data_IF_696262503305
#
_entry.id   IF_696262503305
#
_cell.length_a   1.000
_cell.length_b   1.000
_cell.length_c   1.000
_cell.angle_alpha   90.00
_cell.angle_beta   90.00
_cell.angle_gamma   90.00
#
_symmetry.space_group_name_H-M   'P 1'
#
loop_
_entity.id
_entity.type
_entity.pdbx_description
1 polymer ?
#
# COMPACT_ATOMS: atom_id res chain seq x y z
N UNK A 1 24.53 24.57 -46.37
CA UNK A 1 23.66 23.89 -45.60
C UNK A 1 23.75 22.89 -44.13
N UNK A 2 24.46 22.61 -43.40
CA UNK A 2 23.94 21.58 -42.81
C UNK A 2 22.46 21.87 -41.25
N UNK A 3 21.30 20.94 -41.56
CA UNK A 3 20.76 21.72 -40.90
C UNK A 3 21.08 21.10 -39.50
N UNK A 4 19.94 22.28 -38.78
CA UNK A 4 20.63 21.86 -37.41
C UNK A 4 19.57 20.40 -36.39
N UNK A 5 18.67 20.56 -36.70
CA UNK A 5 17.98 19.28 -36.15
C UNK A 5 18.25 17.87 -36.67
N UNK A 6 19.22 17.63 -37.59
CA UNK A 6 20.33 16.31 -37.55
C UNK A 6 21.81 16.69 -36.72
N UNK A 7 21.92 17.32 -36.71
CA UNK A 7 23.10 17.74 -35.80
C UNK A 7 22.30 17.97 -34.09
N UNK A 8 21.71 17.87 -33.61
CA UNK A 8 21.40 17.99 -32.55
C UNK A 8 20.47 16.05 -31.98
N UNK A 9 20.28 15.58 -33.06
CA UNK A 9 19.60 14.47 -33.36
C UNK A 9 21.21 12.92 -33.04
N UNK A 10 22.02 13.86 -33.33
CA UNK A 10 23.19 13.13 -33.90
C UNK A 10 24.25 12.96 -32.45
N UNK A 11 24.35 14.10 -31.57
CA UNK A 11 24.47 14.34 -30.79
C UNK A 11 24.04 13.96 -29.54
N UNK A 12 22.96 13.75 -29.60
CA UNK A 12 22.37 12.71 -28.90
C UNK A 12 22.27 11.47 -28.62
N UNK A 13 21.93 10.88 -29.62
CA UNK A 13 22.60 9.22 -29.50
C UNK A 13 24.18 8.61 -29.55
N UNK A 14 24.97 10.01 -29.90
CA UNK A 14 26.53 9.25 -29.58
C UNK A 14 26.28 9.58 -28.26
N UNK A 15 25.71 10.55 -27.08
CA UNK A 15 26.06 10.70 -25.71
C UNK A 15 25.36 9.71 -25.11
N UNK A 16 24.01 9.09 -25.88
CA UNK A 16 23.13 7.75 -25.29
C UNK A 16 24.17 6.56 -25.14
N UNK A 17 24.51 6.15 -26.80
CA UNK A 17 25.60 5.31 -26.67
C UNK A 17 27.00 5.32 -26.06
N UNK A 18 27.46 6.15 -26.00
CA UNK A 18 28.58 6.10 -24.97
C UNK A 18 27.99 6.15 -23.24
N UNK A 19 26.84 6.54 -23.21
CA UNK A 19 26.64 6.61 -21.57
C UNK A 19 26.32 4.58 -21.22
N UNK A 20 26.11 4.04 -22.76
CA UNK A 20 25.66 2.41 -22.29
C UNK A 20 27.18 2.07 -22.26
N UNK A 21 28.48 2.65 -22.93
CA UNK A 21 29.71 1.89 -22.80
C UNK A 21 30.86 2.70 -22.42
N UNK A 22 30.53 3.48 -21.27
CA UNK A 22 31.59 3.71 -20.66
C UNK A 22 32.90 3.22 -20.21
N UNK A 23 33.10 2.26 -19.72
CA UNK A 23 33.58 1.13 -19.52
C UNK A 23 34.37 0.86 -20.92
N UNK A 24 33.88 0.85 -22.22
CA UNK A 24 34.79 -0.12 -23.22
C UNK A 24 35.09 1.78 -23.68
N UNK A 25 34.39 2.81 -23.92
CA UNK A 25 34.90 3.91 -24.39
C UNK A 25 36.43 3.93 -23.52
N UNK A 26 36.38 3.64 -21.97
CA UNK A 26 37.78 4.11 -21.32
C UNK A 26 38.70 3.33 -21.71
N UNK A 27 38.37 1.82 -22.24
CA UNK A 27 39.17 1.24 -22.91
C UNK A 27 40.31 1.37 -24.29
N UNK A 28 39.42 2.57 -25.08
CA UNK A 28 39.48 3.09 -26.27
C UNK A 28 40.77 4.17 -26.61
N UNK A 29 41.45 4.57 -26.86
CA UNK A 29 42.15 5.28 -27.68
C UNK A 29 41.38 6.98 -28.29
N UNK A 30 41.61 8.06 -27.85
CA UNK A 30 40.72 9.42 -28.10
C UNK A 30 40.42 9.26 -29.62
N UNK A 31 39.67 9.74 -30.01
CA UNK A 31 39.12 9.67 -31.47
C UNK A 31 40.12 10.85 -32.26
N UNK A 32 40.39 10.40 -33.53
CA UNK A 32 41.07 11.11 -34.29
C UNK A 32 40.55 13.22 -33.98
N UNK A 33 41.39 13.78 -33.54
CA UNK A 33 41.10 15.12 -33.61
C UNK A 33 40.47 15.43 -32.11
N UNK A 34 40.67 14.46 -31.47
CA UNK A 34 40.02 14.99 -30.04
C UNK A 34 41.38 14.70 -28.84
N UNK A 35 41.73 16.01 -28.02
CA UNK A 35 42.67 16.03 -27.55
C UNK A 35 42.55 14.93 -26.59
N UNK A 36 43.73 14.15 -25.46
CA UNK A 36 43.74 13.07 -24.24
C UNK A 36 42.86 13.76 -23.37
N UNK A 37 43.49 14.94 -22.83
CA UNK A 37 42.36 15.44 -21.70
C UNK A 37 41.08 15.57 -21.79
N UNK A 38 40.70 16.61 -23.05
CA UNK A 38 39.30 16.86 -23.28
C UNK A 38 38.60 15.05 -22.97
N UNK A 39 39.10 14.67 -23.59
CA UNK A 39 38.38 13.03 -23.82
C UNK A 39 38.21 12.54 -22.48
N UNK A 40 39.40 12.60 -21.75
CA UNK A 40 39.06 12.11 -20.20
C UNK A 40 38.24 13.11 -19.88
N UNK A 41 38.22 14.55 -19.60
CA UNK A 41 36.85 15.05 -18.92
C UNK A 41 35.58 14.97 -19.55
N UNK A 42 35.37 14.55 -20.49
CA UNK A 42 34.25 13.70 -20.96
C UNK A 42 34.33 12.71 -20.93
N UNK A 43 35.02 11.64 -20.70
CA UNK A 43 34.24 10.19 -20.28
C UNK A 43 33.97 10.36 -18.58
N UNK A 44 34.79 11.20 -17.81
CA UNK A 44 34.63 11.63 -16.09
C UNK A 44 33.20 12.20 -16.08
N UNK A 45 32.70 12.86 -16.69
CA UNK A 45 31.28 13.68 -16.42
C UNK A 45 30.27 12.56 -17.24
N UNK A 46 30.41 11.80 -18.46
CA UNK A 46 29.37 10.78 -18.58
C UNK A 46 29.63 9.23 -17.17
N UNK A 47 30.86 8.83 -16.77
CA UNK A 47 30.56 8.21 -15.56
C UNK A 47 29.88 8.60 -13.90
N UNK A 48 30.59 10.20 -13.75
CA UNK A 48 29.27 11.25 -13.02
C UNK A 48 28.04 10.95 -13.46
N UNK A 49 27.67 11.07 -14.32
CA UNK A 49 26.08 11.39 -14.91
C UNK A 49 25.39 9.14 -14.72
N UNK A 50 26.24 8.59 -15.05
CA UNK A 50 25.90 7.38 -14.97
C UNK A 50 25.51 6.63 -13.62
N UNK A 51 26.65 7.10 -12.75
CA UNK A 51 26.49 7.04 -11.02
C UNK A 51 25.35 7.79 -10.68
N UNK A 52 24.93 9.10 -10.78
CA UNK A 52 23.65 9.69 -10.16
C UNK A 52 22.75 8.86 -11.05
N UNK A 53 22.39 8.35 -12.21
CA UNK A 53 21.18 7.98 -12.92
C UNK A 53 21.00 6.47 -11.52
N UNK A 54 21.73 5.65 -11.70
CA UNK A 54 22.44 4.53 -10.45
C UNK A 54 21.75 4.59 -9.14
N UNK A 55 21.59 5.94 -8.44
CA UNK A 55 21.96 6.18 -7.17
C UNK A 55 20.34 6.82 -7.13
N UNK A 56 20.24 7.99 -8.36
CA UNK A 56 18.16 7.96 -8.27
C UNK A 56 17.26 6.53 -8.41
N UNK A 57 17.41 5.57 -9.51
CA UNK A 57 17.42 4.60 -9.33
C UNK A 57 16.78 3.83 -7.97
N UNK A 58 18.13 3.70 -7.72
CA UNK A 58 18.02 3.15 -6.10
C UNK A 58 17.48 3.48 -5.03
N UNK A 59 17.36 5.12 -4.82
CA UNK A 59 16.55 6.25 -4.50
C UNK A 59 14.88 5.88 -4.81
N UNK A 60 14.49 5.45 -5.84
CA UNK A 60 13.21 5.35 -6.08
C UNK A 60 12.95 4.25 -5.65
N UNK A 61 13.82 3.17 -5.81
CA UNK A 61 13.55 2.21 -4.99
C UNK A 61 12.93 2.23 -3.42
N UNK A 62 14.12 2.65 -3.44
CA UNK A 62 14.49 2.84 -1.48
C UNK A 62 12.46 3.27 -0.93
N UNK A 63 12.43 4.76 -1.87
CA UNK A 63 11.31 5.30 -1.47
C UNK A 63 9.84 4.81 -1.75
N UNK A 64 10.14 3.88 -2.54
CA UNK A 64 8.68 2.85 -3.03
C UNK A 64 8.67 1.62 -1.69
N UNK A 65 9.61 1.70 -1.71
CA UNK A 65 9.72 0.00 -0.29
C UNK A 65 9.31 0.69 0.93
N UNK A 66 9.54 2.07 1.33
CA UNK A 66 9.32 3.24 2.24
C UNK A 66 7.67 3.48 2.30
N UNK A 67 7.20 3.68 1.05
CA UNK A 67 5.44 3.89 0.39
C UNK A 67 4.98 3.03 1.00
N UNK A 68 4.98 1.61 -0.10
CA UNK A 68 4.55 0.21 0.64
C UNK A 68 5.09 -0.08 2.16
N UNK A 69 5.89 0.11 2.33
CA UNK A 69 6.05 0.27 4.22
C UNK A 69 5.16 0.97 5.29
N UNK A 70 4.77 2.00 4.92
CA UNK A 70 3.70 3.28 5.68
C UNK A 70 2.73 3.01 4.89
N UNK A 71 2.32 1.90 3.92
CA UNK A 71 1.37 1.27 3.56
C UNK A 71 0.34 2.47 2.50
N UNK A 72 1.19 3.21 1.99
CA UNK A 72 0.74 3.96 0.93
C UNK A 72 1.23 3.10 -0.45
N UNK A 73 0.78 2.98 -1.53
CA UNK A 73 0.71 2.38 -2.94
C UNK A 73 1.66 2.70 -3.76
N UNK A 74 2.62 1.97 -4.51
CA UNK A 74 4.26 2.54 -5.23
C UNK A 74 3.33 3.50 -5.96
N UNK A 75 4.53 4.36 -6.49
CA UNK A 75 4.66 5.31 -7.71
C UNK A 75 3.77 4.80 -9.19
N UNK A 76 2.94 4.96 -9.53
CA UNK A 76 2.11 4.18 -10.71
C UNK A 76 0.59 3.66 -10.58
N UNK A 77 0.46 3.29 -9.40
CA UNK A 77 -0.89 2.46 -9.08
C UNK A 77 -1.81 3.64 -8.38
N UNK A 78 -3.09 4.26 -8.87
CA UNK A 78 -3.82 5.02 -8.23
C UNK A 78 -4.39 4.84 -6.62
N UNK A 79 -3.87 5.53 -5.79
CA UNK A 79 -4.11 6.13 -4.55
C UNK A 79 -5.74 5.61 -4.17
N UNK A 80 -6.54 6.09 -5.00
CA UNK A 80 -7.91 6.12 -4.93
C UNK A 80 -8.82 4.89 -5.99
N UNK A 81 -7.96 4.06 -6.33
CA UNK A 81 -8.45 2.74 -6.98
C UNK A 81 -9.21 1.69 -5.39
N UNK A 82 -10.73 1.40 -5.39
CA UNK A 82 -11.12 0.34 -4.60
C UNK A 82 -10.68 -0.76 -4.85
N UNK A 83 -10.30 -1.51 -4.26
CA UNK A 83 -9.86 -3.02 -4.04
C UNK A 83 -10.88 -3.53 -4.46
N UNK A 84 -11.26 -4.84 -5.05
CA UNK A 84 -12.28 -5.82 -5.61
C UNK A 84 -12.02 -6.88 -4.47
N UNK A 85 -11.34 -6.86 -3.24
CA UNK A 85 -10.68 -8.06 -2.54
C UNK A 85 -11.56 -7.35 -0.90
N UNK A 86 -12.28 -7.90 -0.51
CA UNK A 86 -13.19 -8.24 0.11
C UNK A 86 -13.16 -9.87 1.01
N UNK A 87 -13.14 -9.48 2.09
CA UNK A 87 -13.64 -10.73 3.41
C UNK A 87 -14.84 -10.24 3.87
N UNK A 88 -16.03 -11.17 3.90
CA UNK A 88 -16.94 -10.53 4.40
C UNK A 88 -17.68 -12.20 5.13
N UNK A 89 -18.03 -11.54 6.68
CA UNK A 89 -18.61 -13.07 7.53
C UNK A 89 -19.81 -12.03 8.03
N UNK A 90 -20.46 -13.23 8.70
CA UNK A 90 -21.76 -13.16 9.72
C UNK A 90 -21.56 -13.63 10.78
N UNK A 91 -22.00 -12.98 12.28
CA UNK A 91 -22.17 -13.85 13.41
C UNK A 91 -23.76 -13.21 14.28
N UNK A 92 -24.24 -14.90 14.10
CA UNK A 92 -25.20 -14.60 15.16
C UNK A 92 -25.31 -15.10 15.96
N UNK A 93 -26.11 -14.42 17.32
CA UNK A 93 -25.73 -14.56 19.10
C UNK A 93 -27.06 -15.68 18.99
N UNK A 94 -26.12 -17.01 19.26
CA UNK A 94 -27.62 -17.85 19.34
C UNK A 94 -27.91 -18.37 21.48
N UNK A 95 -27.72 -17.44 21.87
CA UNK A 95 -27.98 -17.17 23.04
C UNK A 95 -27.86 -16.20 23.80
N UNK A 96 -29.20 -15.44 24.10
CA UNK A 96 -29.36 -14.41 25.27
C UNK A 96 -28.15 -14.19 25.90
N UNK A 97 -27.75 -13.04 26.04
CA UNK A 97 -26.73 -12.12 26.63
C UNK A 97 -25.60 -12.76 26.95
N UNK A 98 -25.02 -13.86 26.05
CA UNK A 98 -23.57 -14.63 25.78
C UNK A 98 -22.83 -13.35 24.75
N UNK A 99 -21.48 -13.32 25.17
CA UNK A 99 -20.40 -12.85 24.41
C UNK A 99 -20.30 -13.92 23.54
N UNK A 100 -19.87 -13.63 21.89
CA UNK A 100 -19.50 -14.46 20.59
C UNK A 100 -18.30 -13.71 19.95
N UNK A 101 -17.48 -14.42 19.65
CA UNK A 101 -16.19 -13.73 18.97
C UNK A 101 -16.38 -13.64 17.09
N UNK A 102 -15.60 -12.80 16.56
CA UNK A 102 -15.64 -12.92 15.19
C UNK A 102 -14.95 -13.81 14.99
N UNK A 103 -15.16 -14.52 13.71
CA UNK A 103 -13.81 -15.08 12.60
C UNK A 103 -12.68 -14.73 13.33
N UNK A 104 -11.66 -15.43 12.75
CA UNK A 104 -10.26 -14.89 12.76
C UNK A 104 -10.08 -14.67 11.29
N UNK A 105 -9.98 -12.98 11.14
CA UNK A 105 -9.54 -12.27 9.65
C UNK A 105 -8.73 -11.29 9.98
N UNK A 106 -7.35 -11.93 9.94
CA UNK A 106 -6.23 -10.52 9.85
C UNK A 106 -6.79 -9.25 8.73
N UNK A 107 -6.64 -8.37 9.33
CA UNK A 107 -6.53 -6.92 9.12
C UNK A 107 -5.50 -5.89 8.21
N UNK A 108 -5.48 -5.77 6.92
CA UNK A 108 -4.64 -5.68 6.74
C UNK A 108 -3.70 -4.29 7.51
N UNK A 109 -2.65 -3.56 7.11
CA UNK A 109 -2.27 -2.44 7.94
C UNK A 109 -3.09 -0.88 7.17
N UNK A 110 -3.58 0.38 7.67
CA UNK A 110 -4.42 1.35 7.48
C UNK A 110 -5.72 1.01 6.76
N UNK A 111 -6.37 -0.54 6.93
CA UNK A 111 -7.47 -0.43 6.78
C UNK A 111 -8.17 -1.20 8.19
N UNK A 112 -9.52 -0.95 8.17
CA UNK A 112 -10.62 -0.71 8.40
C UNK A 112 -11.50 -2.25 8.92
N UNK A 113 -12.04 -2.97 10.08
CA UNK A 113 -12.97 -3.92 9.79
C UNK A 113 -14.45 -2.93 10.32
N UNK A 114 -15.06 -3.33 9.08
CA UNK A 114 -16.17 -2.64 9.24
C UNK A 114 -17.49 -3.90 10.01
N UNK A 115 -17.81 -3.41 11.11
CA UNK A 115 -19.51 -4.16 11.59
C UNK A 115 -20.24 -3.85 11.67
N UNK A 116 -21.34 -4.28 11.24
CA UNK A 116 -22.80 -3.81 10.95
C UNK A 116 -23.64 -4.64 11.49
N UNK A 117 -24.46 -3.82 12.44
CA UNK A 117 -25.93 -4.83 12.91
C UNK A 117 -26.86 -5.42 11.75
N UNK A 118 -27.65 -6.30 12.14
CA UNK A 118 -28.49 -7.05 11.24
C UNK A 118 -29.31 -5.97 11.33
N UNK A 119 -30.35 -5.69 10.26
CA UNK A 119 -31.50 -4.99 9.76
C UNK A 119 -32.62 -5.45 10.48
N UNK A 120 -32.83 -6.45 10.71
CA UNK A 120 -33.78 -7.23 11.05
C UNK A 120 -33.97 -7.70 12.77
N UNK A 121 -32.44 -6.78 13.08
CA UNK A 121 -32.28 -6.99 14.73
C UNK A 121 -33.47 -6.94 15.81
N UNK A 122 -33.55 -7.35 16.64
CA UNK A 122 -34.93 -6.90 17.29
C UNK A 122 -34.50 -6.05 18.33
N UNK A 123 -32.94 -5.88 19.43
CA UNK A 123 -32.65 -5.56 20.09
C UNK A 123 -31.15 -4.88 19.61
N UNK A 124 -30.46 -4.69 20.45
CA UNK A 124 -29.11 -3.96 20.65
C UNK A 124 -27.92 -5.12 20.33
N UNK A 125 -27.06 -4.46 19.75
CA UNK A 125 -25.70 -5.32 19.19
C UNK A 125 -25.03 -4.52 20.28
N UNK A 126 -24.20 -5.53 21.29
CA UNK A 126 -23.40 -4.88 22.19
C UNK A 126 -21.66 -5.18 21.38
N UNK A 127 -20.81 -4.51 21.24
CA UNK A 127 -19.76 -4.54 21.04
C UNK A 127 -18.53 -4.33 21.78
N UNK A 128 -17.27 -5.27 22.17
CA UNK A 128 -16.24 -5.04 22.76
C UNK A 128 -15.33 -5.51 22.36
N UNK A 129 -14.01 -5.36 23.05
CA UNK A 129 -12.64 -6.20 23.12
C UNK A 129 -12.37 -7.17 23.89
N UNK A 130 -12.93 -7.58 25.05
CA UNK A 130 -12.91 -8.70 25.64
C UNK A 130 -14.67 -9.14 26.03
N UNK A 131 -14.75 -10.52 26.12
CA UNK A 131 -16.06 -11.27 26.18
C UNK A 131 -16.57 -10.66 27.46
N UNK A 132 -16.10 -10.57 28.99
CA UNK A 132 -16.60 -9.82 29.44
C UNK A 132 -17.35 -8.06 29.60
N UNK A 133 -16.84 -7.93 28.55
CA UNK A 133 -17.19 -6.23 28.27
C UNK A 133 -18.31 -6.31 27.62
N UNK A 134 -18.59 -7.06 26.29
CA UNK A 134 -19.06 -7.48 25.31
C UNK A 134 -20.68 -7.92 26.36
N UNK A 135 -20.60 -8.28 27.53
CA UNK A 135 -22.03 -8.42 28.17
C UNK A 135 -22.20 -6.93 28.94
N UNK A 136 -21.39 -6.03 29.37
CA UNK A 136 -21.79 -4.82 30.15
C UNK A 136 -21.88 -3.61 29.54
N UNK A 137 -23.36 -3.45 29.22
CA UNK A 137 -24.00 -1.92 29.09
C UNK A 137 -23.41 -1.03 28.47
N UNK A 138 -22.17 -0.51 30.06
CA UNK A 138 -21.77 0.98 30.40
C UNK A 138 -20.35 1.04 29.68
N UNK A 139 -20.13 0.16 28.78
CA UNK A 139 -18.42 0.04 28.55
C UNK A 139 -18.41 -0.84 26.92
N UNK A 140 -19.49 -1.28 26.59
CA UNK A 140 -19.81 -1.97 25.25
C UNK A 140 -19.97 -0.74 24.05
N UNK A 141 -19.53 -0.74 23.17
CA UNK A 141 -20.04 0.57 22.01
C UNK A 141 -21.52 -0.83 21.16
N UNK A 142 -22.47 0.31 21.26
CA UNK A 142 -23.52 -0.03 21.17
C UNK A 142 -23.70 -0.04 19.78
N UNK A 143 -24.54 -0.77 19.08
CA UNK A 143 -25.29 -0.40 17.89
C UNK A 143 -27.01 -1.07 17.61
N UNK A 144 -27.24 -0.18 17.25
CA UNK A 144 -28.61 -0.33 16.32
C UNK A 144 -28.86 -0.95 15.56
N UNK A 145 -29.83 -1.41 15.16
CA UNK A 145 -30.48 -2.05 13.85
C UNK A 145 -29.85 -1.26 12.94
N UNK A 146 -29.05 -2.15 11.68
CA UNK A 146 -28.41 -1.48 10.28
C UNK A 146 -27.46 -0.33 10.32
N UNK A 147 -27.08 -0.01 12.15
CA UNK A 147 -25.83 0.64 12.22
C UNK A 147 -24.85 0.36 12.18
N UNK A 148 -23.48 0.45 12.21
CA UNK A 148 -22.13 -0.06 11.93
C UNK A 148 -21.12 1.16 12.46
N UNK A 149 -20.17 0.35 12.53
CA UNK A 149 -18.96 1.10 12.88
C UNK A 149 -17.71 0.58 11.85
N UNK A 150 -16.73 1.57 11.98
CA UNK A 150 -15.28 1.18 11.69
C UNK A 150 -14.32 0.77 13.01
N UNK A 151 -13.45 -0.17 12.83
CA UNK A 151 -12.66 -0.59 13.82
C UNK A 151 -11.09 -0.83 13.19
N UNK A 152 -10.08 0.03 13.75
CA UNK A 152 -8.91 0.18 13.57
C UNK A 152 -7.83 -1.41 14.52
N UNK A 153 -8.22 -2.80 13.76
CA UNK A 153 -7.66 -3.32 14.90
C UNK A 153 -6.66 -4.16 14.04
N UNK A 154 -5.78 -5.20 14.61
CA UNK A 154 -5.57 -6.23 13.76
C UNK A 154 -6.02 -7.70 13.20
N UNK A 155 -6.77 -7.76 13.97
CA UNK A 155 -7.52 -9.33 13.85
C UNK A 155 -9.04 -8.91 14.22
N UNK A 156 -9.98 -9.71 13.35
CA UNK A 156 -11.79 -8.95 13.80
C UNK A 156 -11.65 -10.18 14.60
N UNK A 157 -11.39 -11.03 15.07
CA UNK A 157 -11.44 -12.11 16.10
C UNK A 157 -10.67 -11.46 17.60
N UNK A 158 -10.05 -10.06 17.48
CA UNK A 158 -10.35 -8.76 19.05
C UNK A 158 -11.65 -8.76 19.50
N UNK A 159 -12.42 -9.06 18.44
CA UNK A 159 -13.74 -7.92 18.93
C UNK A 159 -14.98 -9.59 19.39
N UNK A 160 -15.86 -9.20 20.18
CA UNK A 160 -16.71 -9.87 20.76
C UNK A 160 -18.30 -9.47 20.58
N UNK A 161 -18.94 -9.82 20.48
CA UNK A 161 -20.15 -9.68 20.09
C UNK A 161 -21.60 -10.43 21.03
N UNK A 162 -22.43 -9.65 21.63
CA UNK A 162 -23.27 -9.69 22.55
C UNK A 162 -24.76 -9.34 21.53
N UNK A 163 -25.49 -10.17 21.87
CA UNK A 163 -27.34 -9.99 21.90
C UNK A 163 -27.93 -9.81 23.07
N UNK A 164 -28.67 -9.37 23.35
CA UNK A 164 -29.82 -9.03 24.26
C UNK A 164 -31.12 -10.25 24.01
N UNK A 165 -31.58 -10.71 22.76
CA UNK A 165 -32.08 -11.36 21.48
C UNK A 165 -31.55 -12.40 21.21
N UNK A 166 -32.42 -13.81 20.91
CA UNK A 166 -31.48 -14.43 20.43
C UNK A 166 -32.00 -14.41 18.77
N UNK A 167 -30.82 -14.70 18.11
CA UNK A 167 -30.82 -14.86 16.81
C UNK A 167 -30.49 -13.30 15.81
N UNK A 168 -30.18 -12.50 16.83
CA UNK A 168 -29.81 -11.00 16.59
C UNK A 168 -28.10 -11.50 16.63
N UNK A 169 -27.63 -10.74 15.27
CA UNK A 169 -26.41 -10.76 14.81
C UNK A 169 -25.80 -9.59 14.21
N UNK A 170 -24.54 -9.83 13.07
CA UNK A 170 -23.80 -8.55 12.76
C UNK A 170 -23.31 -9.09 11.21
N UNK A 171 -23.04 -8.52 10.63
CA UNK A 171 -22.19 -8.41 9.61
C UNK A 171 -21.03 -7.96 9.84
N UNK A 172 -20.20 -8.53 8.94
CA UNK A 172 -18.51 -7.58 9.03
C UNK A 172 -17.98 -7.92 7.91
N UNK A 173 -17.24 -6.50 7.04
CA UNK A 173 -16.57 -6.39 5.89
C UNK A 173 -15.06 -6.54 6.51
N UNK A 174 -13.90 -6.63 5.67
CA UNK A 174 -12.75 -6.67 6.04
C UNK A 174 -12.11 -6.00 4.27
N UNK A 175 -11.56 -4.96 3.96
CA UNK A 175 -10.71 -4.80 3.13
C UNK A 175 -9.32 -5.53 3.05
N UNK A 176 -8.89 -6.20 1.75
CA UNK A 176 -8.09 -7.65 2.04
C UNK A 176 -6.86 -7.04 1.48
N UNK A 177 -6.85 -5.55 0.41
CA UNK A 177 -5.61 -5.26 -0.20
C UNK A 177 -5.60 -3.33 -0.07
#
# INVERSE_FOLDING_TARGET
MVDPAMVTGAALGALGTLLANVKKARASAPPAGVDSAVWDMMLNSVEATAIQQGQIEQLTQSVNQLVIAMGGTPVGEDPFANTDKFTTGQLVCTTAGRGFQLDSIPIPKNKQLIVKAHPNNVGWIYLAIQQAQSQRLLISWILLPNEGVGLFLKNADAVWVQAPVVNDGVVYIVEQE
#
